data_IF_580618472158
#
_entry.id   IF_580618472158
#
_cell.length_a   1.000
_cell.length_b   1.000
_cell.length_c   1.000
_cell.angle_alpha   90.00
_cell.angle_beta   90.00
_cell.angle_gamma   90.00
#
_symmetry.space_group_name_H-M   'P 1'
#
loop_
_entity.id
_entity.type
_entity.pdbx_description
1 polymer ?
#
# COMPACT_ATOMS: atom_id res chain seq x y z
N UNK A 1 6.16 -8.90 -6.91
CA UNK A 1 4.97 -9.02 -8.11
C UNK A 1 4.11 -9.68 -6.64
N UNK A 2 3.20 -8.81 -7.14
CA UNK A 2 1.95 -9.36 -6.44
C UNK A 2 0.48 -10.10 -6.96
N UNK A 3 0.08 -10.47 -6.67
CA UNK A 3 -1.71 -10.96 -7.03
C UNK A 3 -2.32 -10.65 -6.07
N UNK A 4 -3.65 -9.93 -6.61
CA UNK A 4 -4.78 -9.50 -5.28
C UNK A 4 -6.18 -10.15 -6.18
N UNK A 5 -7.10 -11.10 -5.54
CA UNK A 5 -8.26 -10.80 -5.87
C UNK A 5 -8.38 -10.98 -4.77
N UNK A 6 -10.40 -11.20 -4.89
CA UNK A 6 -11.59 -11.22 -4.00
C UNK A 6 -12.82 -11.34 -4.36
N UNK A 7 -13.67 -12.19 -4.28
CA UNK A 7 -15.01 -11.97 -4.85
C UNK A 7 -16.00 -11.76 -3.85
N UNK A 8 -16.94 -10.68 -4.55
CA UNK A 8 -18.11 -10.11 -3.52
C UNK A 8 -18.86 -10.62 -4.44
N UNK A 9 -19.71 -11.51 -4.44
CA UNK A 9 -20.77 -11.73 -4.97
C UNK A 9 -20.89 -11.65 -6.69
N UNK A 10 -19.96 -11.69 -7.49
CA UNK A 10 -20.06 -11.79 -8.32
C UNK A 10 -18.42 -10.55 -8.84
N UNK A 11 -18.30 -9.73 -7.60
CA UNK A 11 -17.75 -8.63 -8.09
C UNK A 11 -15.96 -8.85 -7.39
N UNK A 12 -15.53 -7.71 -7.65
CA UNK A 12 -14.03 -7.63 -7.07
C UNK A 12 -13.02 -8.10 -7.94
N UNK A 13 -11.73 -7.20 -7.32
CA UNK A 13 -10.72 -6.94 -8.65
C UNK A 13 -10.09 -8.22 -8.35
N UNK A 14 -9.43 -8.24 -9.58
CA UNK A 14 -8.17 -9.35 -10.11
C UNK A 14 -6.93 -8.36 -10.60
N UNK A 15 -6.16 -8.36 -9.75
CA UNK A 15 -5.02 -7.54 -10.15
C UNK A 15 -3.78 -8.13 -9.74
N UNK A 16 -2.55 -8.12 -10.97
CA UNK A 16 -1.26 -8.56 -11.18
C UNK A 16 -0.35 -7.19 -11.42
N UNK A 17 0.53 -7.02 -10.27
CA UNK A 17 1.76 -5.59 -9.86
C UNK A 17 3.07 -6.57 -9.89
N UNK A 18 3.52 -5.37 -10.35
CA UNK A 18 4.99 -5.61 -10.07
C UNK A 18 5.61 -4.21 -9.93
N UNK A 19 6.38 -4.29 -8.62
CA UNK A 19 7.24 -2.84 -8.56
C UNK A 19 8.84 -3.32 -8.47
N UNK A 20 9.32 -2.16 -8.64
CA UNK A 20 11.00 -2.27 -8.83
C UNK A 20 11.01 -1.16 -7.90
N UNK A 21 11.90 -1.33 -6.99
CA UNK A 21 11.86 0.25 -6.05
C UNK A 21 13.39 0.45 -5.84
N UNK A 22 13.66 1.55 -5.47
CA UNK A 22 15.56 1.95 -4.87
C UNK A 22 15.87 1.37 -3.91
N UNK A 23 16.73 2.27 -3.42
CA UNK A 23 17.70 1.07 -1.86
C UNK A 23 16.59 1.95 -0.72
N UNK A 24 15.34 3.38 -0.92
CA UNK A 24 15.38 4.14 -0.38
C UNK A 24 13.75 3.46 -0.39
N UNK A 25 13.10 2.63 -0.93
CA UNK A 25 11.76 2.22 -1.54
C UNK A 25 11.01 3.01 -2.10
N UNK A 26 11.76 3.77 -2.68
CA UNK A 26 10.56 4.74 -3.55
C UNK A 26 10.77 3.77 -4.94
N UNK A 27 9.21 3.93 -5.39
CA UNK A 27 9.30 3.46 -6.82
C UNK A 27 10.34 3.85 -7.85
N UNK A 28 10.58 2.67 -8.39
CA UNK A 28 11.86 3.08 -9.71
C UNK A 28 10.40 3.22 -10.83
N UNK A 29 9.98 1.93 -10.85
CA UNK A 29 8.78 1.21 -12.16
C UNK A 29 7.72 0.08 -11.27
N UNK A 30 6.25 0.45 -12.03
CA UNK A 30 4.97 -0.04 -11.29
C UNK A 30 4.42 -0.58 -12.76
N UNK A 31 4.00 -1.65 -12.61
CA UNK A 31 3.35 -2.27 -13.67
C UNK A 31 1.74 -3.03 -12.85
N UNK A 32 0.76 -2.44 -12.83
CA UNK A 32 -0.60 -3.36 -12.89
C UNK A 32 -1.25 -3.34 -13.98
N UNK A 33 -2.25 -5.20 -13.82
CA UNK A 33 -2.83 -4.85 -15.31
C UNK A 33 -4.02 -5.95 -14.59
N UNK A 34 -5.01 -5.77 -14.78
CA UNK A 34 -6.27 -6.80 -14.24
C UNK A 34 -7.53 -6.30 -14.67
N UNK A 35 -8.28 -6.52 -13.36
CA UNK A 35 -9.81 -5.67 -13.36
C UNK A 35 -10.09 -4.94 -11.82
N UNK A 36 -10.88 -4.24 -12.16
CA UNK A 36 -10.90 -3.62 -10.60
C UNK A 36 -12.17 -3.94 -10.16
N UNK A 37 -12.96 -3.56 -9.30
CA UNK A 37 -13.91 -3.85 -8.29
C UNK A 37 -15.10 -4.60 -9.70
N UNK A 38 -15.42 -3.60 -10.37
CA UNK A 38 -16.84 -3.33 -11.14
C UNK A 38 -16.62 -4.25 -12.26
N UNK A 39 -15.31 -4.57 -12.52
CA UNK A 39 -14.64 -5.49 -13.58
C UNK A 39 -14.52 -4.69 -14.73
N UNK A 40 -13.87 -3.28 -14.44
CA UNK A 40 -13.56 -2.57 -15.47
C UNK A 40 -12.12 -3.08 -15.61
N UNK A 41 -11.33 -3.03 -17.19
CA UNK A 41 -10.22 -3.04 -17.31
C UNK A 41 -9.36 -2.05 -16.61
N UNK A 42 -7.84 -2.55 -16.31
CA UNK A 42 -6.98 -2.10 -15.31
C UNK A 42 -5.75 -2.00 -15.80
N UNK A 43 -4.87 -1.18 -16.82
CA UNK A 43 -3.52 -1.19 -17.15
C UNK A 43 -3.63 0.44 -16.86
N UNK A 44 -2.10 -0.21 -15.67
CA UNK A 44 -1.31 1.20 -15.27
C UNK A 44 0.46 0.96 -15.31
N UNK A 45 0.41 1.85 -15.36
CA UNK A 45 2.51 1.50 -15.38
C UNK A 45 2.31 3.05 -15.02
N UNK A 46 4.32 3.35 -14.40
CA UNK A 46 4.61 4.08 -13.56
C UNK A 46 6.37 3.83 -13.93
N UNK A 47 6.84 4.80 -14.17
CA UNK A 47 8.62 5.12 -14.29
C UNK A 47 9.25 6.32 -13.93
N UNK A 48 10.09 6.42 -13.56
CA UNK A 48 10.76 7.20 -12.79
C UNK A 48 12.49 7.18 -13.32
N UNK A 49 12.64 8.23 -13.89
CA UNK A 49 14.03 8.68 -14.54
C UNK A 49 14.95 9.03 -13.33
N UNK A 50 15.79 9.45 -13.88
CA UNK A 50 16.44 10.43 -12.97
C UNK A 50 16.68 12.17 -12.87
N UNK A 51 15.25 12.51 -13.86
CA UNK A 51 15.28 14.27 -14.36
C UNK A 51 13.88 13.69 -13.90
N UNK A 52 12.75 12.42 -14.46
CA UNK A 52 11.70 12.80 -14.42
C UNK A 52 10.77 11.62 -14.18
N UNK A 53 8.96 11.47 -14.12
CA UNK A 53 8.18 10.66 -14.02
C UNK A 53 7.74 10.75 -14.66
N UNK A 54 7.22 9.43 -15.26
CA UNK A 54 5.97 8.78 -16.28
C UNK A 54 5.15 8.41 -15.92
N UNK A 55 3.50 8.00 -15.84
CA UNK A 55 2.56 7.41 -15.56
C UNK A 55 1.47 7.66 -16.78
N UNK A 56 0.97 6.49 -16.81
CA UNK A 56 -0.26 6.33 -17.20
C UNK A 56 -1.46 5.26 -16.59
N UNK A 57 -2.30 5.69 -16.84
CA UNK A 57 -3.56 4.76 -16.59
C UNK A 57 -4.84 5.55 -16.69
N UNK A 58 -6.08 4.91 -16.19
CA UNK A 58 -7.44 5.37 -17.03
C UNK A 58 -7.38 6.72 -16.84
N UNK A 59 -7.29 7.44 -15.86
CA UNK A 59 -7.69 9.11 -15.86
C UNK A 59 -6.71 9.85 -16.13
N UNK A 60 -5.42 9.30 -16.34
CA UNK A 60 -4.12 10.33 -16.70
C UNK A 60 -3.29 9.60 -18.20
N UNK A 61 -2.82 10.42 -18.58
CA UNK A 61 -1.25 10.06 -19.12
C UNK A 61 -0.09 11.14 -19.38
N UNK A 62 0.52 10.98 -18.17
CA UNK A 62 1.15 12.17 -17.58
C UNK A 62 2.93 12.23 -17.57
N UNK A 63 3.67 13.29 -17.89
CA UNK A 63 5.02 13.49 -17.42
C UNK A 63 5.30 14.74 -16.74
N UNK A 64 6.54 14.73 -16.08
CA UNK A 64 6.35 15.24 -14.79
C UNK A 64 8.02 15.18 -14.40
N UNK A 65 8.76 16.73 -14.10
CA UNK A 65 9.74 16.95 -13.76
C UNK A 65 10.14 15.96 -12.35
N UNK A 66 11.39 15.56 -11.92
CA UNK A 66 11.15 14.95 -10.62
C UNK A 66 11.90 16.31 -9.64
N UNK A 67 11.19 16.49 -8.91
CA UNK A 67 11.33 17.38 -7.58
C UNK A 67 11.63 17.11 -6.27
N UNK A 68 12.61 15.74 -6.31
CA UNK A 68 13.05 15.22 -4.89
C UNK A 68 12.11 13.91 -4.87
N UNK A 69 12.63 13.25 -3.79
CA UNK A 69 11.88 11.88 -3.06
C UNK A 69 10.44 11.69 -3.36
N UNK A 70 9.96 11.42 -3.76
CA UNK A 70 8.14 11.28 -4.11
C UNK A 70 7.83 9.36 -4.45
N UNK A 71 6.58 9.18 -3.93
CA UNK A 71 5.91 8.06 -3.62
C UNK A 71 4.76 8.02 -4.84
N UNK A 72 4.60 7.75 -5.90
CA UNK A 72 3.83 7.37 -6.73
C UNK A 72 2.51 6.34 -6.42
N UNK A 73 1.30 6.84 -6.11
CA UNK A 73 -0.22 6.12 -6.06
C UNK A 73 -0.22 5.43 -6.94
N UNK A 74 -0.71 4.40 -7.23
CA UNK A 74 -1.69 3.78 -8.47
C UNK A 74 -3.20 4.34 -8.17
N UNK A 75 -3.96 4.15 -8.79
CA UNK A 75 -5.57 4.32 -8.90
C UNK A 75 -6.13 3.48 -8.47
N UNK A 76 -5.80 2.08 -8.79
CA UNK A 76 -6.65 1.04 -8.19
C UNK A 76 -5.21 -0.03 -7.65
N UNK A 77 -5.19 0.69 -5.99
CA UNK A 77 -3.70 -0.16 -5.40
C UNK A 77 -4.20 -1.41 -4.92
N UNK A 78 -2.91 -2.17 -5.03
CA UNK A 78 -3.29 -3.25 -4.13
C UNK A 78 -2.66 -3.13 -2.42
N UNK A 79 -2.89 -4.45 -1.57
CA UNK A 79 -2.93 -4.03 -0.40
C UNK A 79 -1.50 -3.66 0.12
N UNK A 80 -0.49 -4.10 -1.01
CA UNK A 80 0.79 -4.44 -0.72
C UNK A 80 1.53 -3.02 -0.84
N UNK A 81 0.53 -2.49 -1.78
CA UNK A 81 1.27 -0.83 -1.71
C UNK A 81 1.33 -0.15 -0.93
N UNK A 82 0.37 -0.21 0.14
CA UNK A 82 0.26 0.42 1.51
C UNK A 82 1.16 0.16 2.07
N UNK A 83 2.00 -1.42 2.39
CA UNK A 83 2.94 -1.52 3.21
C UNK A 83 4.30 -0.80 2.16
N UNK A 84 4.34 -0.77 1.21
CA UNK A 84 5.24 -0.29 0.44
C UNK A 84 5.92 1.62 1.20
N UNK A 85 4.47 1.98 0.76
CA UNK A 85 4.67 3.10 1.28
C UNK A 85 4.87 3.54 2.60
N UNK A 86 4.22 2.61 3.32
CA UNK A 86 4.82 2.81 5.06
C UNK A 86 6.12 2.64 5.36
N UNK A 87 6.78 1.86 4.48
CA UNK A 87 8.34 1.47 4.29
C UNK A 87 8.87 3.05 3.53
N UNK A 88 8.63 3.05 2.23
CA UNK A 88 8.71 4.64 2.60
C UNK A 88 9.22 5.25 2.69
N UNK A 89 7.59 5.61 3.77
CA UNK A 89 7.78 6.90 4.63
C UNK A 89 8.46 6.42 5.92
N UNK A 90 8.59 5.48 6.58
CA UNK A 90 9.58 5.20 8.05
C UNK A 90 10.90 5.27 7.58
N UNK A 91 10.96 5.09 6.09
CA UNK A 91 12.85 5.65 5.83
C UNK A 91 13.04 6.77 5.14
N UNK A 92 11.65 7.60 5.65
CA UNK A 92 11.75 8.83 5.00
C UNK A 92 12.00 10.12 5.84
N UNK A 93 12.79 11.18 5.53
CA UNK A 93 13.14 12.15 6.42
C UNK A 93 11.61 12.76 7.46
N UNK A 94 11.99 13.04 8.65
CA UNK A 94 10.04 13.66 9.46
C UNK A 94 9.24 12.28 9.05
N UNK A 95 9.33 11.22 8.55
CA UNK A 95 8.30 10.23 8.45
C UNK A 95 7.51 10.31 7.49
N UNK A 96 7.72 11.46 6.44
CA UNK A 96 7.07 12.10 5.10
C UNK A 96 7.75 12.17 4.16
N UNK A 97 6.99 11.95 3.06
CA UNK A 97 7.25 12.19 1.97
C UNK A 97 5.87 12.66 0.99
N UNK A 98 6.26 13.46 -0.19
CA UNK A 98 5.26 13.85 -1.25
C UNK A 98 4.89 12.89 -1.97
N UNK A 99 3.47 12.89 -2.68
CA UNK A 99 2.60 11.89 -3.11
C UNK A 99 2.76 12.24 -4.38
N UNK A 100 2.95 12.01 -5.43
CA UNK A 100 2.30 11.55 -7.29
C UNK A 100 1.16 10.67 -7.51
N UNK A 101 0.06 11.35 -8.13
CA UNK A 101 -0.28 12.58 -9.06
C UNK A 101 0.07 14.21 -7.58
N UNK A 102 -0.19 13.48 -6.52
CA UNK A 102 -0.28 14.93 -6.03
C UNK A 102 -0.56 14.29 -4.38
N UNK A 103 -0.54 15.57 -3.61
CA UNK A 103 -0.63 15.53 -2.09
C UNK A 103 1.13 15.03 -1.21
N UNK A 104 0.67 15.07 0.28
CA UNK A 104 1.93 14.16 0.94
C UNK A 104 1.91 13.62 2.16
N UNK A 105 2.02 12.76 2.28
CA UNK A 105 1.81 11.98 3.28
C UNK A 105 2.92 11.74 4.40
N UNK A 106 2.38 11.23 5.53
CA UNK A 106 3.03 11.03 7.18
C UNK A 106 2.66 10.16 7.73
N UNK A 107 3.84 9.23 8.47
CA UNK A 107 3.49 8.17 9.16
C UNK A 107 3.62 8.20 10.70
N UNK A 108 2.96 7.69 11.28
CA UNK A 108 2.59 7.75 12.80
C UNK A 108 2.60 6.23 13.65
N UNK A 109 3.78 5.80 14.45
CA UNK A 109 3.26 4.83 14.74
C UNK A 109 2.23 4.47 16.00
N UNK A 110 1.22 4.03 15.99
CA UNK A 110 0.06 4.02 17.16
C UNK A 110 0.18 3.17 18.53
N UNK A 111 0.72 1.75 18.05
CA UNK A 111 0.67 0.27 18.69
C UNK A 111 1.46 -0.40 18.98
N UNK A 112 1.64 -1.48 19.56
CA UNK A 112 2.49 -2.64 19.20
C UNK A 112 1.43 -3.50 20.30
N UNK A 113 1.49 -4.61 19.41
CA UNK A 113 0.89 -6.05 20.57
C UNK A 113 2.19 -7.46 19.77
N UNK A 114 1.95 -8.30 20.44
CA UNK A 114 2.20 -9.82 19.65
C UNK A 114 0.89 -10.55 19.49
N UNK A 115 1.04 -10.82 18.43
CA UNK A 115 -0.63 -11.86 18.22
C UNK A 115 0.32 -13.58 17.64
N UNK A 116 -1.15 -14.18 18.34
CA UNK A 116 -0.68 -15.45 18.08
C UNK A 116 -1.80 -16.13 16.68
N UNK A 117 -1.42 -17.16 16.21
CA UNK A 117 -2.33 -18.12 14.98
C UNK A 117 -1.28 -19.45 14.79
N UNK A 118 -2.30 -20.08 13.87
CA UNK A 118 -1.86 -21.21 13.78
C UNK A 118 -0.21 -21.17 12.90
N UNK A 119 -0.28 -19.74 12.45
CA UNK A 119 1.17 -19.97 11.77
C UNK A 119 2.15 -19.34 13.27
N UNK A 120 2.20 -20.09 14.25
CA UNK A 120 3.30 -19.18 15.44
C UNK A 120 2.39 -17.32 15.70
N UNK A 121 3.54 -17.14 16.44
CA UNK A 121 3.39 -15.51 17.37
C UNK A 121 4.28 -14.78 16.52
N UNK A 122 3.90 -13.34 16.24
CA UNK A 122 4.22 -12.40 15.48
C UNK A 122 4.25 -11.17 16.94
N UNK A 123 5.18 -10.38 17.00
CA UNK A 123 5.18 -8.93 17.37
C UNK A 123 4.96 -8.31 16.05
N UNK A 124 3.59 -7.08 15.90
CA UNK A 124 3.09 -6.28 14.82
C UNK A 124 3.03 -4.86 15.48
N UNK A 125 3.35 -4.12 14.93
CA UNK A 125 2.85 -2.89 14.96
C UNK A 125 1.97 -1.81 13.98
N UNK A 126 1.10 -1.38 14.97
CA UNK A 126 0.00 -0.24 14.08
C UNK A 126 0.56 1.18 13.61
N UNK A 127 0.52 0.91 12.59
CA UNK A 127 0.62 2.92 11.94
C UNK A 127 -0.78 3.55 11.61
N UNK A 128 -0.42 4.63 11.86
CA UNK A 128 -1.48 5.63 10.96
C UNK A 128 -0.80 6.18 9.44
N UNK A 129 -1.34 6.33 8.67
CA UNK A 129 -0.57 7.22 7.22
C UNK A 129 -1.63 8.28 6.84
N UNK A 130 -1.04 9.36 7.49
CA UNK A 130 -1.97 10.52 7.39
C UNK A 130 -1.89 11.03 5.95
N UNK A 131 -3.06 11.45 5.03
CA UNK A 131 -2.68 12.16 3.58
C UNK A 131 -2.65 11.56 2.62
N UNK A 132 -3.41 10.65 2.60
CA UNK A 132 -4.21 9.37 1.48
C UNK A 132 -5.51 10.01 1.44
N UNK A 133 -5.99 10.24 2.84
CA UNK A 133 -7.99 10.54 2.94
C UNK A 133 -8.04 11.31 3.85
N UNK A 134 -9.11 11.81 3.94
CA UNK A 134 -9.96 12.47 4.92
C UNK A 134 -9.08 12.03 6.53
N UNK A 135 -9.52 10.45 6.72
CA UNK A 135 -9.39 9.99 7.85
C UNK A 135 -7.90 9.02 7.92
N UNK A 136 -6.75 9.03 8.70
CA UNK A 136 -5.90 8.17 8.29
C UNK A 136 -6.20 6.69 8.43
N UNK A 137 -5.43 5.96 7.51
CA UNK A 137 -4.84 4.95 6.89
C UNK A 137 -4.42 3.85 7.95
N UNK A 138 -5.18 2.82 8.56
CA UNK A 138 -4.60 1.85 9.45
C UNK A 138 -4.21 0.75 9.14
N UNK A 139 -2.55 0.74 9.09
CA UNK A 139 -1.98 -0.52 8.46
C UNK A 139 -1.38 -1.48 10.20
N UNK A 140 -1.24 -2.64 9.55
CA UNK A 140 -0.20 -3.33 10.38
C UNK A 140 0.36 -3.61 9.73
N UNK A 141 1.85 -3.88 10.12
CA UNK A 141 3.55 -4.08 9.60
C UNK A 141 3.52 -5.17 10.93
N UNK A 142 4.44 -6.27 10.31
CA UNK A 142 5.40 -6.76 10.95
C UNK A 142 6.76 -6.11 11.88
N UNK A 143 7.81 -6.64 12.38
CA UNK A 143 8.45 -6.67 12.49
C UNK A 143 9.30 -6.22 10.89
N UNK A 144 9.48 -7.01 10.17
CA UNK A 144 10.16 -6.78 8.88
C UNK A 144 9.59 -5.62 7.84
N UNK A 145 8.86 -5.04 8.70
CA UNK A 145 7.62 -3.87 8.01
C UNK A 145 7.21 -4.64 6.67
N UNK A 146 6.61 -5.73 6.91
CA UNK A 146 5.81 -6.10 5.84
C UNK A 146 4.27 -6.48 5.84
N UNK A 147 4.09 -6.32 5.40
CA UNK A 147 2.12 -6.22 5.86
C UNK A 147 1.65 -7.14 6.20
N UNK A 148 0.97 -7.34 7.36
CA UNK A 148 0.13 -8.05 8.01
C UNK A 148 -1.27 -8.06 8.11
N UNK A 149 -2.04 -6.91 8.31
CA UNK A 149 -3.47 -6.54 8.20
C UNK A 149 -3.72 -5.07 8.07
N UNK A 150 -4.77 -5.35 7.39
CA UNK A 150 -5.46 -3.65 7.18
C UNK A 150 -6.71 -4.09 7.19
N UNK A 151 -7.64 -3.27 7.96
CA UNK A 151 -8.82 -3.11 8.42
C UNK A 151 -9.55 -2.30 8.01
N UNK A 152 -10.98 -2.37 7.34
CA UNK A 152 -11.83 -1.16 7.36
C UNK A 152 -13.24 -1.60 8.24
N UNK A 153 -13.93 -0.45 7.83
CA UNK A 153 -15.71 -0.69 8.25
C UNK A 153 -16.04 -1.79 7.58
N UNK A 154 -15.89 -2.28 6.61
CA UNK A 154 -16.44 -3.54 5.29
C UNK A 154 -15.54 -4.70 5.31
N UNK A 155 -14.63 -5.12 5.61
CA UNK A 155 -13.34 -5.84 5.38
C UNK A 155 -12.14 -5.60 6.36
N UNK A 156 -11.46 -6.85 6.22
CA UNK A 156 -10.29 -7.28 6.99
C UNK A 156 -9.29 -8.14 6.42
N UNK A 157 -8.21 -8.21 6.15
CA UNK A 157 -7.24 -8.46 5.55
C UNK A 157 -6.48 -8.41 6.19
N UNK A 158 -5.59 -9.83 6.61
CA UNK A 158 -4.53 -10.58 7.82
C UNK A 158 -3.51 -11.11 6.58
N UNK A 159 -2.55 -11.76 7.23
CA UNK A 159 -1.84 -12.87 6.84
C UNK A 159 -2.05 -13.90 7.65
N UNK A 160 -2.04 -15.20 6.40
CA UNK A 160 -2.43 -16.33 6.50
C UNK A 160 -2.36 -16.99 7.72
N UNK A 161 -2.91 -17.92 8.29
CA UNK A 161 -2.99 -18.40 9.89
C UNK A 161 -2.62 -17.43 11.00
N UNK A 162 -3.01 -16.13 11.31
CA UNK A 162 -3.15 -15.29 11.83
C UNK A 162 -4.74 -15.23 11.84
N UNK A 163 -6.09 -15.49 11.52
CA UNK A 163 -7.37 -15.09 11.29
C UNK A 163 -7.74 -14.98 12.74
N UNK A 164 -7.44 -16.17 13.81
CA UNK A 164 -7.85 -15.88 15.13
C UNK A 164 -7.54 -14.38 15.68
N UNK A 165 -6.74 -13.59 15.22
CA UNK A 165 -5.92 -12.27 16.07
C UNK A 165 -6.89 -11.17 15.67
N UNK A 166 -7.89 -11.27 14.55
CA UNK A 166 -8.69 -10.51 13.98
C UNK A 166 -9.21 -9.53 14.80
N UNK A 167 -9.92 -9.93 16.35
CA UNK A 167 -10.63 -9.42 17.18
C UNK A 167 -10.06 -8.82 17.75
N UNK A 168 -8.76 -9.11 18.00
CA UNK A 168 -7.67 -8.26 18.81
C UNK A 168 -7.24 -6.98 18.15
N UNK A 169 -6.74 -7.26 16.50
CA UNK A 169 -6.54 -5.89 15.60
C UNK A 169 -7.97 -5.20 15.26
N UNK A 170 -9.05 -5.51 15.21
CA UNK A 170 -10.71 -4.40 15.06
C UNK A 170 -10.53 -3.75 16.04
N UNK A 171 -9.88 -4.06 17.06
CA UNK A 171 -10.11 -3.32 18.79
C UNK A 171 -9.61 -2.05 19.24
N UNK A 172 -8.72 -1.90 17.66
CA UNK A 172 -7.69 -0.84 18.17
C UNK A 172 -7.73 0.32 17.09
#
# INVERSE_FOLDING_TARGET
KVHFEFNDRGRGPKLDSSYTLDAKGLPVTIALKGVDYLKASVDETFTRSADAMTWKNAAEDEKRALVGPAFFLTLNPVPEEDALLARALLNAPEQQLDLVPAGRASIRKLASMSVSGKAGTREVDLYAISGLTLMPYLIWLDRDQRFFAGYSSWSCLIREGFEEAIPAIEKR
#
